data_IF_819360939393
#
_entry.id   IF_819360939393
#
_cell.length_a   1.000
_cell.length_b   1.000
_cell.length_c   1.000
_cell.angle_alpha   90.00
_cell.angle_beta   90.00
_cell.angle_gamma   90.00
#
_symmetry.space_group_name_H-M   'P 1'
#
loop_
_entity.id
_entity.type
_entity.pdbx_description
1 polymer ?
#
# COMPACT_ATOMS: atom_id res chain seq x y z
N UNK A 1 -5.54 7.18 -18.10
CA UNK A 1 -5.61 5.80 -17.04
C UNK A 1 -4.70 4.70 -17.73
N UNK A 2 -3.70 4.39 -16.58
CA UNK A 2 -2.32 2.97 -16.55
C UNK A 2 -3.74 1.87 -17.43
N UNK A 3 -3.11 0.56 -18.14
CA UNK A 3 -3.76 0.33 -18.74
C UNK A 3 -3.80 -0.90 -17.67
N UNK A 4 -4.91 -1.34 -17.47
CA UNK A 4 -5.27 -2.72 -16.15
C UNK A 4 -4.96 -3.90 -17.23
N UNK A 5 -4.63 -3.82 -18.14
CA UNK A 5 -4.81 -4.81 -19.03
C UNK A 5 -3.49 -5.89 -18.99
N UNK A 6 -2.53 -5.34 -18.04
CA UNK A 6 -1.45 -6.00 -18.21
C UNK A 6 -1.60 -6.90 -16.90
N UNK A 7 -2.29 -6.91 -16.10
CA UNK A 7 -2.06 -7.57 -14.59
C UNK A 7 -3.28 -8.66 -14.94
N UNK A 8 -4.51 -8.41 -16.26
CA UNK A 8 -5.35 -9.86 -15.87
C UNK A 8 -4.41 -10.98 -16.68
N UNK A 9 -3.36 -11.02 -17.05
CA UNK A 9 -2.56 -11.96 -17.55
C UNK A 9 -2.43 -13.50 -16.53
N UNK A 10 -2.08 -12.69 -15.15
CA UNK A 10 -1.97 -13.43 -13.96
C UNK A 10 -3.04 -13.86 -12.93
N UNK A 11 -4.22 -13.46 -12.82
CA UNK A 11 -4.72 -13.35 -12.40
C UNK A 11 -5.90 -13.92 -13.13
N UNK A 12 -7.47 -15.03 -12.49
CA UNK A 12 -8.52 -15.53 -13.23
C UNK A 12 -9.80 -14.25 -13.23
N UNK A 13 -9.37 -13.55 -11.73
CA UNK A 13 -9.90 -12.38 -11.48
C UNK A 13 -9.89 -11.43 -10.93
N UNK A 14 -10.13 -10.34 -11.38
CA UNK A 14 -9.64 -8.68 -10.38
C UNK A 14 -10.52 -8.28 -9.70
N UNK A 15 -10.27 -7.43 -8.49
CA UNK A 15 -11.39 -6.97 -7.69
C UNK A 15 -10.37 -5.43 -7.77
N UNK A 16 -11.15 -4.10 -7.97
CA UNK A 16 -10.57 -2.86 -8.05
C UNK A 16 -11.65 -1.80 -7.02
N UNK A 17 -11.57 -1.98 -6.03
CA UNK A 17 -12.65 -1.42 -5.04
C UNK A 17 -11.75 0.39 -4.87
N UNK A 18 -12.87 0.53 -5.06
CA UNK A 18 -12.98 2.45 -4.72
C UNK A 18 -12.62 2.39 -2.72
N UNK A 19 -11.55 3.43 -2.79
CA UNK A 19 -11.46 3.43 -1.10
C UNK A 19 -12.50 4.78 -0.72
N UNK A 20 -12.57 4.44 0.58
CA UNK A 20 -13.22 5.66 1.29
C UNK A 20 -13.43 6.92 0.97
N UNK A 21 -14.31 7.78 0.63
CA UNK A 21 -14.14 9.21 -0.12
C UNK A 21 -13.53 9.31 -1.32
N UNK A 22 -13.13 8.15 -2.29
CA UNK A 22 -12.93 8.21 -3.82
C UNK A 22 -14.69 7.66 -4.44
N UNK A 23 -14.80 8.76 -5.66
CA UNK A 23 -15.96 8.66 -5.51
C UNK A 23 -16.19 7.10 -6.51
N UNK A 24 -17.37 6.18 -6.65
CA UNK A 24 -18.16 6.77 -6.17
C UNK A 24 -18.68 6.23 -4.37
N UNK A 25 -17.66 5.21 -3.77
CA UNK A 25 -17.39 5.34 -2.25
C UNK A 25 -17.68 6.24 -1.76
N UNK A 26 -18.57 5.70 -0.90
CA UNK A 26 -19.02 6.61 0.53
C UNK A 26 -17.82 7.39 0.96
N UNK A 27 -18.36 7.86 2.44
CA UNK A 27 -17.23 8.92 2.94
C UNK A 27 -17.04 10.26 2.99
N UNK A 28 -15.85 10.83 4.29
CA UNK A 28 -15.69 12.11 4.11
C UNK A 28 -14.33 11.94 4.14
N UNK A 29 -13.51 11.48 4.36
CA UNK A 29 -12.46 11.60 4.73
C UNK A 29 -11.61 10.15 3.95
N UNK A 30 -10.35 10.70 3.67
CA UNK A 30 -9.04 10.16 2.89
C UNK A 30 -8.39 9.33 4.38
N UNK A 31 -8.04 8.03 4.41
CA UNK A 31 -7.65 7.68 5.65
C UNK A 31 -6.43 7.62 5.39
N UNK A 32 -5.51 7.54 3.93
CA UNK A 32 -3.96 7.64 3.60
C UNK A 32 -3.38 6.27 4.67
N UNK A 33 -4.08 4.85 4.26
CA UNK A 33 -3.70 3.76 4.76
C UNK A 33 -4.34 3.36 6.43
N UNK A 34 -4.21 4.59 7.64
CA UNK A 34 -4.86 4.35 8.24
C UNK A 34 -6.51 3.82 8.63
N UNK A 35 -7.44 4.64 7.99
CA UNK A 35 -8.89 4.39 7.65
C UNK A 35 -8.99 2.94 6.83
N UNK A 36 -8.40 3.27 5.71
CA UNK A 36 -8.91 2.60 4.39
C UNK A 36 -8.25 0.97 4.87
N UNK A 37 -7.07 0.69 5.55
CA UNK A 37 -6.58 -0.47 6.05
C UNK A 37 -8.23 -1.68 6.28
N UNK A 38 -8.81 -0.85 7.17
CA UNK A 38 -10.35 -1.60 7.41
C UNK A 38 -11.36 -2.03 6.48
N UNK A 39 -11.01 -1.15 5.31
CA UNK A 39 -12.00 -1.13 3.70
C UNK A 39 -11.28 -2.26 3.45
N UNK A 40 -10.36 -2.74 3.04
CA UNK A 40 -8.78 -3.57 2.73
C UNK A 40 -9.44 -5.00 3.14
N UNK A 41 -9.64 -5.19 4.33
CA UNK A 41 -9.91 -6.23 5.24
C UNK A 41 -10.94 -6.68 4.66
N UNK A 42 -12.59 -5.65 4.92
CA UNK A 42 -13.52 -6.10 4.73
C UNK A 42 -13.87 -6.70 3.30
N UNK A 43 -12.86 -5.99 2.10
CA UNK A 43 -13.29 -6.52 0.76
C UNK A 43 -12.49 -7.62 0.78
N UNK A 44 -11.76 -7.88 1.30
CA UNK A 44 -10.81 -9.09 1.73
C UNK A 44 -12.17 -10.68 1.94
N UNK A 45 -12.95 -10.06 2.94
CA UNK A 45 -13.65 -10.41 3.67
C UNK A 45 -15.15 -11.19 2.40
N UNK A 46 -15.29 -9.87 2.24
CA UNK A 46 -16.15 -10.20 0.66
C UNK A 46 -16.16 -10.95 0.05
N UNK A 47 -15.04 -11.07 -1.29
CA UNK A 47 -14.46 -12.08 -1.49
C UNK A 47 -14.19 -13.33 -0.72
N UNK A 48 -14.18 -13.63 0.18
CA UNK A 48 -14.15 -15.18 0.60
C UNK A 48 -15.76 -15.19 0.91
N UNK A 49 -16.86 -14.03 1.28
CA UNK A 49 -18.15 -14.61 1.29
C UNK A 49 -18.49 -15.24 0.04
N UNK A 50 -18.22 -14.18 -1.03
CA UNK A 50 -18.28 -14.33 -2.61
C UNK A 50 -18.17 -15.67 -3.34
N UNK A 51 -17.02 -15.65 -3.13
CA UNK A 51 -15.95 -16.97 -3.92
C UNK A 51 -15.99 -17.91 -2.82
N UNK A 52 -16.01 -18.11 -1.57
CA UNK A 52 -15.98 -19.11 -0.96
C UNK A 52 -14.50 -19.71 -0.06
N UNK A 53 -14.34 -20.45 0.77
CA UNK A 53 -13.09 -20.80 1.77
C UNK A 53 -12.23 -20.90 0.51
N UNK A 54 -12.03 -21.57 -0.35
CA UNK A 54 -10.84 -22.06 -1.82
C UNK A 54 -10.02 -20.72 -2.51
N UNK A 55 -11.30 -20.01 -2.05
CA UNK A 55 -10.63 -18.44 -2.81
C UNK A 55 -8.55 -18.43 -2.35
N UNK A 56 -8.03 -18.17 -3.39
CA UNK A 56 -6.79 -17.62 -2.91
C UNK A 56 -6.72 -15.79 -3.49
N UNK A 57 -6.46 -15.02 -2.35
CA UNK A 57 -6.28 -13.96 -2.74
C UNK A 57 -4.83 -13.12 -2.66
N UNK A 58 -4.68 -12.18 -3.52
CA UNK A 58 -3.18 -11.54 -3.69
C UNK A 58 -3.86 -10.16 -3.42
N UNK A 59 -3.62 -9.56 -2.51
CA UNK A 59 -4.03 -7.96 -2.14
C UNK A 59 -2.36 -6.94 -3.30
N UNK A 60 -3.33 -6.05 -3.91
CA UNK A 60 -2.19 -5.21 -4.98
C UNK A 60 -2.54 -3.96 -4.62
N UNK A 61 -1.28 -2.68 -3.85
CA UNK A 61 -1.52 -1.46 -4.09
C UNK A 61 -0.12 -0.99 -4.52
N UNK A 62 -0.61 0.62 -5.07
CA UNK A 62 0.16 1.19 -5.57
C UNK A 62 0.12 2.63 -5.26
N UNK A 63 0.97 3.60 -4.58
CA UNK A 63 1.09 4.61 -3.50
C UNK A 63 0.27 4.82 -2.50
N UNK A 64 -0.19 5.26 -2.03
CA UNK A 64 -1.64 5.23 -0.73
C UNK A 64 -1.97 3.79 -1.08
N UNK A 65 -2.61 3.16 -1.56
CA UNK A 65 -3.14 2.00 -2.16
C UNK A 65 -2.28 0.77 -1.25
N UNK A 66 -0.83 1.05 -1.47
CA UNK A 66 0.47 0.03 -0.79
C UNK A 66 0.46 0.59 0.54
N UNK A 67 0.46 1.69 1.27
CA UNK A 67 0.50 1.72 2.40
C UNK A 67 -1.15 1.33 2.82
N UNK A 68 -2.04 1.15 2.42
CA UNK A 68 -2.99 0.45 2.40
C UNK A 68 -3.01 -0.80 2.76
N UNK A 69 -2.83 -1.58 1.56
CA UNK A 69 -2.51 -3.55 1.82
C UNK A 69 -1.41 -3.46 2.96
N UNK A 70 -0.45 -2.69 2.97
CA UNK A 70 0.58 -2.81 4.06
C UNK A 70 0.07 -2.43 5.52
N UNK A 71 -0.49 -1.53 5.84
CA UNK A 71 -1.25 -1.21 7.36
C UNK A 71 -2.42 -2.61 7.38
N UNK A 72 -2.89 -3.07 6.36
CA UNK A 72 -3.90 -4.20 6.57
C UNK A 72 -2.90 -5.67 6.77
N UNK A 73 -2.06 -5.53 6.55
CA UNK A 73 -1.24 -7.32 6.67
C UNK A 73 -1.10 -7.13 8.36
N UNK A 74 -1.39 -6.31 9.09
CA UNK A 74 -1.28 -6.01 10.37
C UNK A 74 -2.10 -6.40 11.24
N UNK A 75 -3.64 -6.70 10.67
CA UNK A 75 -4.96 -6.62 11.13
C UNK A 75 -5.38 -7.86 11.30
N UNK A 76 -5.43 -8.41 12.66
CA UNK A 76 -5.77 -9.68 13.16
C UNK A 76 -7.02 -10.42 12.95
N UNK A 77 -8.02 -9.96 11.86
CA UNK A 77 -8.95 -10.21 10.78
C UNK A 77 -8.93 -10.09 9.73
N UNK A 78 -7.50 -10.57 8.73
CA UNK A 78 -7.32 -10.17 7.62
C UNK A 78 -7.88 -11.95 7.94
N UNK A 79 -8.38 -12.14 6.52
CA UNK A 79 -8.75 -13.41 5.99
C UNK A 79 -7.24 -14.31 5.55
N UNK A 80 -7.63 -15.50 6.17
CA UNK A 80 -6.43 -16.35 5.84
C UNK A 80 -6.29 -16.96 4.51
N UNK A 81 -7.29 -16.62 3.23
CA UNK A 81 -7.18 -16.87 2.05
C UNK A 81 -6.83 -15.48 1.46
N UNK A 82 -5.79 -14.85 2.14
CA UNK A 82 -5.18 -13.59 1.69
C UNK A 82 -3.45 -14.23 1.99
N UNK A 83 -3.09 -14.70 0.62
CA UNK A 83 -1.89 -15.42 0.36
C UNK A 83 -0.25 -14.73 -0.11
N UNK A 84 -1.08 -13.22 -0.05
CA UNK A 84 0.25 -12.12 -0.39
C UNK A 84 -0.21 -11.25 -0.55
N UNK A 85 1.29 -9.98 -0.03
CA UNK A 85 0.90 -8.79 -1.14
C UNK A 85 1.79 -7.77 -1.98
N UNK A 86 1.31 -7.69 -2.63
CA UNK A 86 2.33 -6.48 -3.44
C UNK A 86 2.24 -5.08 -3.26
N UNK A 87 3.16 -4.44 -2.69
CA UNK A 87 3.49 -2.89 -2.17
C UNK A 87 4.34 -2.15 -2.89
N UNK A 88 3.38 -1.35 -4.08
CA UNK A 88 4.21 -0.81 -5.13
C UNK A 88 4.03 0.88 -4.60
N UNK A 89 5.53 1.75 -4.60
CA UNK A 89 6.11 2.81 -3.64
C UNK A 89 5.01 3.07 -2.23
N UNK A 90 5.02 2.41 -1.78
CA UNK A 90 3.94 2.63 -0.24
C UNK A 90 5.66 3.12 0.49
N UNK A 91 4.51 3.89 1.79
CA UNK A 91 5.03 4.90 2.51
C UNK A 91 4.96 4.30 3.79
N UNK A 92 6.16 4.50 4.91
CA UNK A 92 6.13 4.48 6.15
C UNK A 92 4.79 4.32 7.21
N UNK A 93 4.58 5.80 7.22
CA UNK A 93 3.46 6.02 7.63
C UNK A 93 3.10 7.76 6.71
N UNK A 94 1.45 7.76 6.81
CA UNK A 94 0.87 9.33 6.18
C UNK A 94 2.09 10.66 6.74
N UNK A 95 2.62 10.78 8.58
CA UNK A 95 3.30 12.09 8.59
C UNK A 95 4.35 11.74 7.60
N UNK A 96 5.22 10.85 7.49
CA UNK A 96 6.55 10.68 6.64
C UNK A 96 6.31 11.40 5.23
N UNK A 97 5.39 10.68 4.53
CA UNK A 97 5.01 10.83 3.07
C UNK A 97 4.53 12.60 2.86
N UNK A 98 3.93 13.04 3.78
CA UNK A 98 3.28 14.35 3.59
C UNK A 98 4.41 15.13 4.19
N UNK A 99 5.39 15.16 5.09
CA UNK A 99 6.61 15.47 5.49
C UNK A 99 8.00 15.92 4.30
N UNK A 100 7.76 14.82 3.64
CA UNK A 100 8.77 14.75 2.30
C UNK A 100 7.70 15.64 1.11
N UNK A 101 6.60 15.23 0.81
CA UNK A 101 5.95 16.34 0.15
C UNK A 101 6.17 17.60 0.16
N UNK A 102 6.07 18.16 1.11
CA UNK A 102 5.84 19.51 1.81
C UNK A 102 7.63 20.25 1.86
N UNK A 103 8.52 19.64 2.72
CA UNK A 103 9.61 19.83 2.95
C UNK A 103 10.42 19.96 1.36
N UNK A 104 10.55 18.60 0.63
CA UNK A 104 11.49 18.50 -0.03
C UNK A 104 10.66 18.68 -1.59
N UNK A 105 9.62 18.47 -1.77
CA UNK A 105 8.81 19.25 -3.23
C UNK A 105 8.15 20.48 -2.82
N UNK A 106 7.62 21.04 -1.89
CA UNK A 106 7.07 22.38 -1.71
C UNK A 106 8.07 23.33 -1.72
N UNK A 107 8.77 22.84 -0.55
CA UNK A 107 9.92 23.91 -0.09
C UNK A 107 9.45 24.34 1.21
N UNK A 108 8.11 24.05 1.55
CA UNK A 108 7.57 24.35 2.79
C UNK A 108 8.33 23.84 4.38
N UNK A 109 7.96 24.42 5.52
CA UNK A 109 8.28 24.53 6.89
C UNK A 109 7.61 23.08 7.25
N UNK A 110 7.77 22.44 7.02
CA UNK A 110 7.02 20.76 6.99
C UNK A 110 6.73 20.71 8.66
N UNK A 111 7.28 20.73 9.49
CA UNK A 111 7.67 20.89 11.06
C UNK A 111 6.79 21.97 11.43
N UNK A 112 6.83 22.84 10.93
CA UNK A 112 5.78 24.09 11.62
C UNK A 112 4.17 23.74 11.01
N UNK A 113 4.00 22.97 10.28
CA UNK A 113 2.43 23.06 9.54
C UNK A 113 1.96 21.79 9.75
N UNK A 114 2.55 20.48 9.45
CA UNK A 114 2.19 19.23 9.94
C UNK A 114 1.48 18.67 11.38
N UNK A 115 2.13 19.54 12.49
CA UNK A 115 1.68 19.54 13.53
C UNK A 115 0.11 19.67 13.56
N UNK A 116 0.14 21.62 13.26
CA UNK A 116 -1.78 21.62 12.99
C UNK A 116 -2.41 21.20 12.02
N UNK A 117 -1.84 20.73 10.95
CA UNK A 117 -2.76 19.56 9.92
C UNK A 117 -3.41 18.32 10.54
N UNK A 118 -2.23 18.06 11.48
CA UNK A 118 -2.38 16.32 12.03
C UNK A 118 -3.53 16.65 13.09
N UNK A 119 -3.46 17.71 14.05
CA UNK A 119 -4.27 17.91 14.78
C UNK A 119 -6.12 18.47 14.64
N UNK A 120 -6.14 19.38 13.57
CA UNK A 120 -7.08 18.91 12.44
C UNK A 120 -7.57 17.53 12.47
N UNK A 121 -7.10 17.33 11.49
CA UNK A 121 -6.99 15.52 11.08
C UNK A 121 -7.81 14.74 12.41
N UNK A 122 -7.14 14.51 13.42
CA UNK A 122 -7.45 13.93 14.44
C UNK A 122 -9.30 14.63 15.09
N UNK A 123 -9.17 15.67 15.26
CA UNK A 123 -10.11 16.40 15.66
C UNK A 123 -11.34 16.30 14.74
N UNK A 124 -11.74 16.15 13.21
CA UNK A 124 -12.47 16.16 12.16
C UNK A 124 -12.49 14.58 11.83
N UNK A 125 -11.48 14.06 11.29
CA UNK A 125 -11.29 12.84 10.85
C UNK A 125 -11.15 11.64 11.61
N UNK A 126 -11.17 11.60 12.89
CA UNK A 126 -10.43 10.49 14.14
C UNK A 126 -9.53 10.24 13.71
N UNK A 127 -8.90 9.98 12.73
CA UNK A 127 -7.22 9.38 13.54
C UNK A 127 -6.36 10.77 12.93
N UNK A 128 -4.51 10.19 13.44
CA UNK A 128 -3.61 10.98 13.12
C UNK A 128 -2.98 10.16 12.37
N UNK A 129 -1.51 10.59 11.50
CA UNK A 129 -1.02 10.05 10.30
C UNK A 129 -0.14 9.07 10.74
N UNK A 130 0.41 9.19 12.07
CA UNK A 130 1.49 8.03 12.22
C UNK A 130 0.58 6.36 13.03
N UNK A 131 -0.46 6.75 14.00
CA UNK A 131 -1.73 5.01 14.35
C UNK A 131 -1.72 4.42 13.23
N UNK A 132 -1.49 3.22 13.85
CA UNK A 132 -1.61 1.91 12.85
C UNK A 132 -0.98 2.24 11.13
N UNK A 133 0.18 2.61 11.43
CA UNK A 133 0.86 2.87 10.27
C UNK A 133 1.68 1.92 9.31
N UNK A 134 1.63 1.97 7.83
CA UNK A 134 2.37 0.85 7.51
C UNK A 134 3.54 0.34 7.84
N UNK A 135 4.53 1.05 8.45
CA UNK A 135 5.55 0.43 9.31
C UNK A 135 4.92 0.07 10.78
N UNK A 136 4.25 0.42 11.30
CA UNK A 136 3.88 -0.30 12.20
C UNK A 136 3.08 -1.64 12.37
N UNK A 137 2.17 -1.98 10.97
CA UNK A 137 1.44 -2.82 10.78
C UNK A 137 2.47 -3.62 10.10
N UNK A 138 3.02 -3.64 9.42
CA UNK A 138 4.16 -4.66 8.19
C UNK A 138 4.99 -5.64 9.58
N UNK A 139 5.09 -5.26 10.76
CA UNK A 139 5.94 -5.76 12.01
C UNK A 139 4.89 -6.79 11.94
N UNK A 140 3.57 -6.84 11.84
CA UNK A 140 2.64 -8.36 12.19
C UNK A 140 2.11 -8.64 11.02
N UNK A 141 2.61 -8.78 10.07
CA UNK A 141 2.31 -9.06 8.81
C UNK A 141 2.39 -10.57 9.07
N UNK A 142 1.89 -11.65 8.42
CA UNK A 142 1.79 -13.04 8.13
C UNK A 142 1.71 -13.83 7.01
N UNK A 143 1.38 -12.82 5.80
CA UNK A 143 1.75 -13.14 4.58
C UNK A 143 2.67 -13.07 3.97
N UNK A 144 3.29 -13.16 2.94
CA UNK A 144 4.68 -12.81 1.88
C UNK A 144 4.46 -11.68 1.37
N UNK A 145 5.46 -10.74 1.06
CA UNK A 145 4.96 -9.47 0.76
C UNK A 145 5.99 -9.43 -0.39
N UNK A 146 5.97 -8.47 -1.33
CA UNK A 146 6.62 -8.31 -2.71
C UNK A 146 6.66 -6.92 -2.44
N UNK A 147 7.83 -5.72 -1.87
CA UNK A 147 8.11 -4.63 -1.86
C UNK A 147 8.71 -4.49 -3.59
N UNK A 148 8.21 -3.30 -3.82
CA UNK A 148 8.46 -2.98 -5.36
C UNK A 148 8.76 -1.00 -5.13
N UNK A 149 9.56 -0.60 -5.40
CA UNK A 149 9.46 1.22 -5.60
C UNK A 149 10.85 1.38 -6.93
N UNK A 150 10.15 2.77 -7.47
CA UNK A 150 11.40 3.56 -8.26
C UNK A 150 12.16 4.20 -7.81
N UNK A 151 13.63 4.13 -7.93
CA UNK A 151 14.85 4.20 -7.98
C UNK A 151 14.71 5.57 -8.00
N UNK A 152 14.03 6.70 -8.52
CA UNK A 152 13.82 8.25 -9.15
C UNK A 152 12.48 8.53 -8.39
N UNK A 153 11.89 7.88 -7.18
CA UNK A 153 11.04 8.15 -6.79
C UNK A 153 11.29 9.27 -5.95
N UNK A 154 10.92 10.68 -6.37
CA UNK A 154 10.68 12.08 -5.56
C UNK A 154 9.55 12.17 -4.56
N UNK A 155 8.21 11.27 -5.10
CA UNK A 155 7.16 11.70 -4.21
C UNK A 155 7.22 10.45 -2.65
N UNK A 156 7.76 9.41 -2.77
CA UNK A 156 8.01 8.65 -1.40
C UNK A 156 9.38 8.16 -2.28
N UNK A 157 9.96 8.91 -1.01
CA UNK A 157 11.96 8.45 -0.81
C UNK A 157 11.74 7.11 -0.86
N UNK A 158 12.90 6.81 -1.78
CA UNK A 158 13.43 4.82 -1.31
C UNK A 158 13.75 4.66 -0.11
N UNK A 159 14.22 5.73 0.97
CA UNK A 159 14.53 5.12 2.50
C UNK A 159 13.23 3.83 2.71
N UNK A 160 11.83 4.81 2.58
CA UNK A 160 10.91 4.08 3.26
C UNK A 160 11.02 2.99 2.75
N UNK A 161 11.11 2.51 1.60
CA UNK A 161 10.77 1.16 0.76
C UNK A 161 11.59 0.10 1.63
N UNK A 162 12.75 0.33 2.16
CA UNK A 162 13.94 -0.35 3.01
C UNK A 162 13.83 -0.34 4.22
N UNK A 163 12.52 0.53 4.82
CA UNK A 163 12.62 0.43 6.27
C UNK A 163 11.37 -0.52 6.50
N UNK A 164 10.28 -0.48 5.22
CA UNK A 164 9.63 -1.43 5.44
C UNK A 164 10.19 -3.05 5.17
N UNK A 165 10.52 -3.45 4.06
CA UNK A 165 11.04 -4.79 4.16
C UNK A 165 11.92 -4.62 5.16
N UNK A 166 12.69 -4.20 5.64
CA UNK A 166 13.78 -3.88 6.95
C UNK A 166 12.77 -4.69 8.33
N UNK A 167 11.68 -4.02 8.19
CA UNK A 167 10.79 -4.48 9.33
C UNK A 167 9.86 -5.46 9.25
N UNK A 168 9.65 -6.28 8.02
CA UNK A 168 8.97 -7.30 7.86
C UNK A 168 9.04 -8.48 8.39
N UNK A 169 8.56 -9.38 8.95
CA UNK A 169 9.31 -10.64 9.11
C UNK A 169 9.03 -11.87 8.66
N UNK A 170 8.02 -11.78 7.48
CA UNK A 170 7.70 -13.12 6.74
C UNK A 170 8.51 -12.75 5.41
N UNK A 171 8.67 -14.01 4.69
CA UNK A 171 9.08 -14.36 3.56
C UNK A 171 9.14 -12.76 2.60
N UNK A 172 9.87 -12.01 2.25
CA UNK A 172 9.74 -11.00 1.25
C UNK A 172 11.07 -10.96 0.23
N UNK A 173 10.45 -10.08 -0.99
CA UNK A 173 11.38 -9.57 -1.92
C UNK A 173 11.56 -8.12 -2.16
N UNK A 174 12.17 -7.60 -2.49
CA UNK A 174 12.71 -6.32 -2.83
C UNK A 174 12.71 -6.44 -4.70
N UNK A 175 12.40 -5.27 -5.53
CA UNK A 175 12.13 -4.76 -6.82
C UNK A 175 12.90 -3.96 -6.47
N UNK A 176 13.78 -3.10 -7.20
CA UNK A 176 13.89 -1.67 -7.03
C UNK A 176 14.42 -1.54 -8.35
N UNK A 177 13.15 -0.67 -9.02
CA UNK A 177 13.39 -0.50 -10.33
C UNK A 177 14.14 1.13 -10.51
N UNK A 178 15.57 0.85 -10.76
CA UNK A 178 16.27 2.06 -10.62
C UNK A 178 15.91 3.39 -11.30
N UNK A 179 15.37 3.29 -13.03
CA UNK A 179 14.49 4.16 -13.63
C UNK A 179 13.88 4.68 -13.31
N UNK A 180 12.79 3.61 -12.74
CA UNK A 180 11.54 4.42 -13.00
C UNK A 180 10.84 5.30 -11.34
N UNK A 181 10.18 6.04 -11.82
CA UNK A 181 9.57 7.53 -10.67
C UNK A 181 8.38 6.73 -10.04
N UNK A 182 7.76 7.56 -9.34
CA UNK A 182 6.40 7.29 -8.60
C UNK A 182 5.48 6.62 -9.00
N UNK A 183 5.23 5.00 -8.55
CA UNK A 183 4.43 4.27 -9.65
C UNK A 183 4.36 3.88 -10.76
N UNK A 184 5.57 3.87 -11.22
CA UNK A 184 6.25 4.03 -12.87
C UNK A 184 6.82 2.38 -13.12
N UNK A 185 6.88 1.62 -11.79
CA UNK A 185 8.03 0.69 -11.73
C UNK A 185 7.52 -0.73 -13.16
N UNK A 186 6.18 -0.91 -12.41
CA UNK A 186 5.97 -1.78 -13.97
C UNK A 186 5.88 -1.25 -15.03
N UNK A 187 5.59 0.20 -15.60
CA UNK A 187 6.12 0.63 -16.81
C UNK A 187 7.16 0.35 -17.47
N UNK A 188 7.81 0.71 -16.07
CA UNK A 188 9.86 0.47 -16.74
C UNK A 188 10.25 -0.82 -16.87
N UNK A 189 9.63 -1.98 -15.87
CA UNK A 189 10.21 -3.67 -15.79
C UNK A 189 9.62 -4.06 -15.91
N UNK A 190 8.38 -4.48 -16.86
CA UNK A 190 6.78 -5.43 -16.67
C UNK A 190 7.23 -6.94 -16.45
N UNK A 191 8.31 -7.21 -17.35
CA UNK A 191 8.35 -8.65 -16.99
C UNK A 191 9.45 -8.83 -15.95
N UNK A 192 10.26 -7.94 -14.84
CA UNK A 192 10.34 -8.41 -13.69
C UNK A 192 9.79 -8.38 -12.71
N UNK A 193 8.53 -7.51 -12.97
CA UNK A 193 7.82 -7.75 -12.13
C UNK A 193 7.21 -8.42 -11.63
N UNK A 194 6.10 -9.03 -13.28
CA UNK A 194 5.45 -10.04 -13.12
C UNK A 194 6.91 -11.37 -12.60
N UNK A 195 7.51 -11.28 -13.19
CA UNK A 195 8.64 -12.39 -13.17
C UNK A 195 8.32 -11.97 -11.09
N UNK A 196 9.32 -10.99 -10.54
CA UNK A 196 8.83 -11.33 -8.83
C UNK A 196 7.53 -11.42 -8.42
N UNK A 197 6.55 -11.09 -9.13
CA UNK A 197 5.13 -11.61 -8.21
C UNK A 197 5.40 -13.49 -8.15
N UNK A 198 5.17 -13.54 -9.65
CA UNK A 198 5.33 -15.24 -9.65
C UNK A 198 6.41 -16.34 -9.03
N UNK A 199 7.85 -15.61 -8.53
CA UNK A 199 8.97 -15.93 -8.05
C UNK A 199 8.46 -16.52 -6.35
N UNK A 200 7.75 -15.17 -6.15
CA UNK A 200 7.52 -15.26 -4.94
C UNK A 200 5.99 -15.59 -4.12
N UNK A 201 5.15 -15.55 -5.09
CA UNK A 201 3.68 -16.27 -4.51
C UNK A 201 3.61 -17.50 -5.20
N UNK A 202 4.47 -17.87 -6.40
CA UNK A 202 4.67 -19.27 -7.06
C UNK A 202 3.23 -19.87 -7.58
N UNK A 203 3.11 -18.72 -8.27
CA UNK A 203 1.79 -18.77 -9.24
C UNK A 203 2.28 -18.25 -11.05
#
# INVERSE_FOLDING_TARGET
MPRTSNFTALWDTMLLPDDRAHAPSEGKYIGFGVLDRLDCVDWAKYLVETYGDDVEILLHGVSMGAATVLAASGEEDLPAQVKGIVSDCGFTCAWDALHSQLHDMAHLPADLILPSVEKICKKRAGFDFREHSAIEQVKNAKVPILFVHGGKDQMVPVHMVHELYEACPTEKKLLLVEEAGHGESIGFAPDEYHQAIRDLFKI
#
